data_IF_060561379957
#
_entry.id   IF_060561379957
#
_cell.length_a   1.000
_cell.length_b   1.000
_cell.length_c   1.000
_cell.angle_alpha   90.00
_cell.angle_beta   90.00
_cell.angle_gamma   90.00
#
_symmetry.space_group_name_H-M   'P 1'
#
loop_
_entity.id
_entity.type
_entity.pdbx_description
1 polymer ?
#
# COMPACT_ATOMS: atom_id res chain seq x y z
N UNK A 1 26.64 -16.37 27.49
CA UNK A 1 25.82 -17.04 26.50
C UNK A 1 24.10 -16.11 27.03
N UNK A 2 23.57 -16.38 27.84
CA UNK A 2 22.24 -15.88 28.26
C UNK A 2 21.99 -14.53 28.39
N UNK A 3 23.74 -13.37 28.40
CA UNK A 3 23.07 -12.03 27.75
C UNK A 3 23.00 -11.39 26.64
N UNK A 4 23.98 -12.58 25.57
CA UNK A 4 24.04 -12.47 23.65
C UNK A 4 22.25 -13.00 23.16
N UNK A 5 21.77 -13.81 23.80
CA UNK A 5 20.14 -14.10 23.47
C UNK A 5 18.71 -13.20 23.67
N UNK A 6 19.83 -12.57 24.81
CA UNK A 6 18.31 -11.47 25.13
C UNK A 6 18.98 -10.21 24.26
N UNK A 7 20.13 -9.74 24.00
CA UNK A 7 20.27 -8.59 22.90
C UNK A 7 20.27 -9.04 21.47
N UNK A 8 20.19 -10.19 20.99
CA UNK A 8 19.54 -10.62 19.49
C UNK A 8 18.15 -10.73 19.62
N UNK A 9 17.11 -10.84 20.86
CA UNK A 9 15.83 -11.06 20.67
C UNK A 9 14.89 -9.50 20.56
N UNK A 10 16.48 -8.13 21.75
CA UNK A 10 16.09 -6.69 21.28
C UNK A 10 16.26 -6.38 20.01
N UNK A 11 16.96 -6.84 19.38
CA UNK A 11 17.79 -6.52 17.91
C UNK A 11 16.37 -6.80 17.17
N UNK A 12 16.13 -7.74 17.30
CA UNK A 12 15.06 -8.88 16.34
C UNK A 12 13.60 -7.79 16.92
N UNK A 13 13.00 -7.68 17.51
CA UNK A 13 11.62 -7.09 18.33
C UNK A 13 12.03 -5.53 17.84
N UNK A 14 13.34 -5.15 17.80
CA UNK A 14 13.11 -3.73 17.57
C UNK A 14 13.10 -3.20 15.80
N UNK A 15 13.78 -4.42 14.74
CA UNK A 15 13.31 -4.23 13.23
C UNK A 15 11.88 -4.25 12.92
N UNK A 16 11.00 -5.01 13.51
CA UNK A 16 9.56 -5.18 12.88
C UNK A 16 8.85 -3.27 13.70
N UNK A 17 10.25 -2.32 13.91
CA UNK A 17 9.65 -1.09 13.80
C UNK A 17 10.54 -0.54 12.54
N UNK A 18 10.37 -1.06 11.37
CA UNK A 18 10.64 -0.34 9.86
C UNK A 18 9.09 0.37 9.39
N UNK A 19 9.92 1.81 9.77
CA UNK A 19 8.68 3.16 9.91
C UNK A 19 8.14 2.52 8.75
N UNK A 20 6.40 2.49 9.28
CA UNK A 20 5.56 2.82 8.07
C UNK A 20 5.99 4.30 7.02
N UNK A 21 5.77 3.48 6.01
CA UNK A 21 5.90 5.07 4.47
C UNK A 21 4.94 5.66 4.86
N UNK A 22 5.10 6.94 4.50
CA UNK A 22 4.40 7.97 4.18
C UNK A 22 3.18 7.47 3.72
N UNK A 23 3.31 6.22 2.28
CA UNK A 23 2.09 6.19 1.91
C UNK A 23 1.18 5.30 2.82
N UNK A 24 2.24 4.63 3.18
CA UNK A 24 1.69 3.33 4.31
C UNK A 24 0.91 4.19 5.51
N UNK A 25 0.93 4.99 6.07
CA UNK A 25 0.14 5.99 7.02
C UNK A 25 -0.90 6.75 6.44
N UNK A 26 -0.63 7.24 5.19
CA UNK A 26 -1.82 7.79 4.28
C UNK A 26 -2.64 6.77 3.54
N UNK A 27 -2.66 5.72 3.40
CA UNK A 27 -3.54 4.79 2.87
C UNK A 27 -4.23 3.99 3.96
N UNK A 28 -3.72 4.00 5.12
CA UNK A 28 -4.66 3.78 6.07
C UNK A 28 -5.33 4.67 6.88
N UNK A 29 -5.26 5.93 7.00
CA UNK A 29 -6.02 7.15 7.02
C UNK A 29 -7.41 7.57 5.84
N UNK A 30 -6.86 7.03 4.45
CA UNK A 30 -7.67 7.28 3.73
C UNK A 30 -8.64 6.20 3.52
N UNK A 31 -8.45 4.73 3.93
CA UNK A 31 -8.77 3.68 3.84
C UNK A 31 -10.11 3.86 5.37
N UNK A 32 -9.49 4.42 6.19
CA UNK A 32 -10.34 4.57 7.44
C UNK A 32 -11.35 6.31 7.56
N UNK A 33 -11.18 6.68 7.29
CA UNK A 33 -11.82 7.83 6.61
C UNK A 33 -12.98 7.87 5.41
N UNK A 34 -12.45 6.46 4.47
CA UNK A 34 -13.72 6.62 3.07
C UNK A 34 -14.73 5.91 3.97
N UNK A 35 -14.01 4.57 5.10
CA UNK A 35 -15.35 3.41 5.12
C UNK A 35 -16.03 4.20 6.43
N UNK A 36 -15.34 5.13 7.30
CA UNK A 36 -16.31 5.91 8.19
C UNK A 36 -17.20 6.52 7.35
N UNK A 37 -17.16 7.21 6.43
CA UNK A 37 -17.79 8.34 5.31
C UNK A 37 -18.90 7.19 5.09
N UNK A 38 -18.74 6.07 4.51
CA UNK A 38 -19.66 4.93 4.38
C UNK A 38 -20.62 4.36 5.08
N UNK A 39 -20.43 4.32 6.44
CA UNK A 39 -21.21 4.25 7.08
C UNK A 39 -21.90 5.08 8.14
N UNK A 40 -21.61 6.63 8.04
CA UNK A 40 -22.17 7.74 8.56
C UNK A 40 -22.99 8.21 7.59
N UNK A 41 -23.23 7.85 6.07
CA UNK A 41 -23.79 8.41 5.33
C UNK A 41 -25.06 7.52 4.71
N UNK A 42 -25.03 5.86 5.38
CA UNK A 42 -25.95 4.88 5.48
C UNK A 42 -26.72 5.16 6.96
N UNK A 43 -26.35 6.21 7.48
CA UNK A 43 -27.30 6.26 9.25
C UNK A 43 -26.48 5.47 10.10
N UNK A 44 -25.19 4.28 10.13
CA UNK A 44 -24.55 3.67 10.63
C UNK A 44 -23.64 4.26 11.55
N UNK A 45 -23.40 4.62 12.23
CA UNK A 45 -22.73 6.07 12.98
C UNK A 45 -22.26 5.39 14.13
N UNK A 46 -22.67 4.55 14.59
CA UNK A 46 -22.21 3.63 15.96
C UNK A 46 -21.20 2.68 15.16
N UNK A 47 -21.27 2.46 14.14
CA UNK A 47 -20.64 1.44 13.56
C UNK A 47 -18.96 2.49 13.44
N UNK A 48 -19.20 3.53 12.29
CA UNK A 48 -18.38 4.41 11.70
C UNK A 48 -17.74 4.93 13.33
N UNK A 49 -18.22 4.91 14.68
CA UNK A 49 -17.32 5.38 15.57
C UNK A 49 -16.37 4.06 16.62
N UNK A 50 -16.57 2.97 16.12
CA UNK A 50 -15.97 2.14 16.75
C UNK A 50 -14.98 1.04 16.23
N UNK A 51 -14.57 1.81 14.41
CA UNK A 51 -13.79 1.36 13.82
C UNK A 51 -12.62 1.67 14.35
N UNK A 52 -11.45 0.51 14.45
CA UNK A 52 -10.23 0.71 14.72
C UNK A 52 -9.16 1.00 14.04
N UNK A 53 -8.79 1.98 13.48
CA UNK A 53 -7.89 2.92 12.56
C UNK A 53 -6.00 3.00 12.91
N UNK A 54 -5.85 1.69 14.08
CA UNK A 54 -4.54 1.87 14.54
C UNK A 54 -3.58 0.84 13.35
N UNK A 55 -4.24 0.02 12.64
CA UNK A 55 -3.50 -0.36 11.43
C UNK A 55 -4.24 -0.76 10.48
N UNK A 56 -4.21 -1.55 9.68
CA UNK A 56 -4.45 -2.09 8.38
C UNK A 56 -5.54 -3.25 8.87
N UNK A 57 -4.89 -3.98 9.71
CA UNK A 57 -5.44 -5.50 10.26
C UNK A 57 -6.75 -5.23 11.25
N UNK A 58 -6.52 -3.96 11.90
CA UNK A 58 -6.90 -3.74 12.93
C UNK A 58 -8.37 -3.15 12.50
N UNK A 59 -8.13 -2.69 11.37
CA UNK A 59 -9.83 -2.00 10.66
C UNK A 59 -10.30 -2.83 9.82
N UNK A 60 -9.44 -4.21 9.37
CA UNK A 60 -10.66 -5.17 8.45
C UNK A 60 -11.33 -5.83 9.83
N UNK A 61 -10.53 -5.95 10.98
CA UNK A 61 -11.41 -7.21 11.64
C UNK A 61 -12.25 -5.96 12.25
N UNK A 62 -12.42 -4.46 12.83
CA UNK A 62 -13.32 -4.17 13.26
C UNK A 62 -14.39 -3.45 12.27
N UNK A 63 -14.33 -3.63 11.03
CA UNK A 63 -15.10 -3.45 9.94
C UNK A 63 -16.52 -4.86 10.13
N UNK A 64 -17.62 -4.94 10.22
CA UNK A 64 -19.07 -5.66 10.51
C UNK A 64 -18.86 -6.49 9.01
N UNK A 65 -18.85 -8.04 9.34
CA UNK A 65 -19.27 -8.74 8.02
C UNK A 65 -20.52 -8.16 7.20
N UNK A 66 -21.36 -7.87 7.61
CA UNK A 66 -22.52 -7.48 6.64
C UNK A 66 -22.53 -6.39 5.74
N UNK A 67 -21.12 -5.77 6.73
CA UNK A 67 -20.45 -4.14 5.44
C UNK A 67 -20.04 -4.50 4.05
N UNK A 68 -20.34 -5.38 3.26
CA UNK A 68 -19.74 -6.02 2.51
C UNK A 68 -18.86 -4.89 1.71
N UNK A 69 -19.55 -3.51 1.29
CA UNK A 69 -18.94 -2.72 0.44
C UNK A 69 -18.10 -1.88 0.95
N UNK A 70 -17.50 -2.00 2.35
CA UNK A 70 -16.41 -1.46 3.09
C UNK A 70 -15.36 -2.29 3.31
N UNK A 71 -15.41 -3.65 2.98
CA UNK A 71 -14.95 -5.16 3.60
C UNK A 71 -13.91 -5.17 1.91
N UNK A 72 -15.14 -4.82 0.96
CA UNK A 72 -14.40 -4.91 -0.06
C UNK A 72 -13.17 -3.69 -0.79
N UNK A 73 -13.83 -2.55 -0.24
CA UNK A 73 -12.31 -1.36 -0.22
C UNK A 73 -11.25 -1.83 0.15
N UNK A 74 -11.72 -2.23 1.61
CA UNK A 74 -10.18 -2.71 2.19
C UNK A 74 -9.57 -3.75 1.43
N UNK A 75 -10.14 -4.95 1.28
CA UNK A 75 -9.50 -5.85 0.34
C UNK A 75 -8.99 -5.11 -0.94
N UNK A 76 -9.41 -4.58 -1.93
CA UNK A 76 -8.65 -4.11 -2.87
C UNK A 76 -7.39 -3.34 -2.40
N UNK A 77 -7.90 -2.44 -1.50
CA UNK A 77 -6.59 -1.30 -1.34
C UNK A 77 -5.69 -1.48 -0.33
N UNK A 78 -6.24 -2.38 0.20
CA UNK A 78 -4.58 -3.14 1.39
C UNK A 78 -3.35 -3.51 0.86
N UNK A 79 -3.29 -4.09 -0.50
CA UNK A 79 -2.09 -4.70 -0.89
C UNK A 79 -1.70 -3.59 -2.01
N UNK A 80 -2.02 -2.52 -2.61
CA UNK A 80 -1.69 -1.31 -3.60
C UNK A 80 -0.48 -0.95 -2.98
N UNK A 81 0.60 -1.13 -3.87
CA UNK A 81 1.75 -0.71 -4.01
C UNK A 81 2.34 0.41 -4.87
N UNK A 82 1.33 1.12 -5.86
CA UNK A 82 1.78 1.35 -6.93
C UNK A 82 2.88 1.64 -7.23
N UNK A 83 3.75 0.53 -7.53
CA UNK A 83 5.76 0.32 -7.56
C UNK A 83 5.95 1.17 -8.93
N UNK A 84 5.34 1.47 -9.93
CA UNK A 84 5.38 2.28 -11.14
C UNK A 84 5.58 3.43 -11.01
N UNK A 85 4.70 4.23 -9.91
CA UNK A 85 5.15 6.07 -9.32
C UNK A 85 6.70 5.76 -8.42
N UNK A 86 6.86 6.64 -8.79
CA UNK A 86 8.54 6.67 -8.23
C UNK A 86 8.06 7.56 -6.87
N UNK A 87 7.10 8.43 -6.87
CA UNK A 87 6.55 10.05 -6.06
C UNK A 87 5.37 9.04 -5.13
N UNK A 88 5.85 9.12 -3.88
CA UNK A 88 4.93 8.69 -2.44
C UNK A 88 3.68 9.88 -2.46
N UNK A 89 3.92 10.91 -2.93
CA UNK A 89 2.84 11.95 -2.98
C UNK A 89 1.96 12.11 -3.61
N UNK A 90 2.48 11.22 -5.33
CA UNK A 90 2.00 11.12 -6.06
C UNK A 90 0.94 9.75 -6.06
N UNK A 91 1.51 8.57 -5.39
CA UNK A 91 0.88 7.54 -4.95
C UNK A 91 -0.29 7.83 -3.95
N UNK A 92 -0.30 8.43 -3.07
CA UNK A 92 -1.21 8.99 -1.97
C UNK A 92 -2.10 9.73 -3.17
N UNK A 93 -1.97 10.72 -3.86
CA UNK A 93 -3.21 11.47 -5.03
C UNK A 93 -3.56 10.26 -5.57
N UNK A 94 -2.37 9.38 -5.84
CA UNK A 94 -3.44 8.40 -7.02
C UNK A 94 -4.58 7.74 -6.46
N UNK A 95 -3.92 7.00 -4.98
CA UNK A 95 -4.89 6.30 -3.71
C UNK A 95 -5.96 7.09 -3.38
N UNK A 96 -5.73 8.45 -3.20
CA UNK A 96 -7.28 9.21 -2.68
C UNK A 96 -8.20 8.87 -4.06
N UNK A 97 -7.43 9.65 -5.39
CA UNK A 97 -8.30 9.36 -6.29
C UNK A 97 -9.28 8.02 -6.50
N UNK A 98 -8.59 7.27 -7.12
CA UNK A 98 -9.28 5.94 -6.51
C UNK A 98 -10.39 5.62 -6.01
N UNK A 99 -9.73 5.83 -4.76
CA UNK A 99 -11.05 5.60 -3.44
C UNK A 99 -12.21 6.24 -3.55
N UNK A 100 -11.70 7.57 -3.72
CA UNK A 100 -13.20 8.85 -4.11
C UNK A 100 -13.91 8.30 -5.38
N UNK A 101 -13.17 7.71 -6.49
CA UNK A 101 -13.93 7.13 -7.79
C UNK A 101 -14.75 6.18 -7.17
N UNK A 102 -14.29 4.77 -6.11
CA UNK A 102 -15.43 3.93 -5.81
C UNK A 102 -16.42 4.47 -4.93
N UNK A 103 -16.16 5.20 -4.06
CA UNK A 103 -17.43 6.03 -3.22
C UNK A 103 -18.29 6.50 -3.84
N UNK A 104 -17.66 7.31 -5.24
CA UNK A 104 -18.77 7.50 -6.14
C UNK A 104 -19.71 6.65 -7.01
N UNK A 105 -19.17 5.73 -6.97
CA UNK A 105 -19.67 4.74 -7.94
C UNK A 105 -20.72 3.67 -6.80
N UNK A 106 -20.19 3.96 -5.93
CA UNK A 106 -20.95 3.00 -4.68
C UNK A 106 -22.38 3.96 -4.22
N UNK A 107 -22.36 4.91 -3.79
CA UNK A 107 -23.80 5.72 -4.23
C UNK A 107 -24.90 5.21 -4.63
N UNK A 108 -25.14 5.20 -6.01
CA UNK A 108 -26.16 4.89 -6.41
C UNK A 108 -26.77 3.09 -6.59
N UNK A 109 -25.29 2.83 -5.85
CA UNK A 109 -25.67 0.77 -5.49
C UNK A 109 -26.54 0.84 -4.56
N UNK A 110 -26.58 2.03 -3.29
CA UNK A 110 -26.78 2.30 -2.04
C UNK A 110 -28.53 2.31 -2.28
N UNK A 111 -28.25 3.70 -2.92
CA UNK A 111 -29.57 4.22 -3.10
C UNK A 111 -29.59 5.06 -4.37
N UNK A 112 -30.90 4.79 -4.64
CA UNK A 112 -30.57 5.70 -6.19
C UNK A 112 -32.13 7.30 -5.89
N UNK A 113 -32.17 7.16 -5.11
CA UNK A 113 -32.81 8.56 -4.67
C UNK A 113 -31.94 10.12 -4.85
N UNK A 114 -32.28 11.03 -5.37
CA UNK A 114 -32.08 12.10 -6.08
C UNK A 114 -31.24 13.05 -4.41
N UNK A 115 -31.99 13.30 -3.43
CA UNK A 115 -31.82 14.09 -2.26
C UNK A 115 -30.48 12.94 -1.42
N UNK A 116 -30.78 11.45 -1.97
CA UNK A 116 -29.30 11.01 -1.07
C UNK A 116 -28.45 11.29 -2.00
N UNK A 117 -28.27 11.01 -3.28
CA UNK A 117 -27.43 11.44 -4.08
C UNK A 117 -26.49 12.66 -3.69
N UNK A 118 -27.08 13.36 -3.93
CA UNK A 118 -26.80 14.87 -3.51
C UNK A 118 -26.41 15.43 -2.18
N UNK A 119 -26.89 14.76 -0.96
CA UNK A 119 -26.10 14.78 0.65
C UNK A 119 -24.63 14.04 0.74
N UNK A 120 -25.00 12.64 -0.15
CA UNK A 120 -23.64 11.57 -0.67
C UNK A 120 -22.53 12.38 -0.94
N UNK A 121 -22.91 13.59 -2.74
CA UNK A 121 -21.84 14.26 -3.21
C UNK A 121 -21.13 15.45 -2.19
N UNK A 122 -22.36 15.71 -1.37
CA UNK A 122 -21.66 17.05 -0.22
C UNK A 122 -20.87 16.09 0.29
N UNK A 123 -21.20 15.06 0.82
CA UNK A 123 -20.08 14.50 1.78
C UNK A 123 -18.99 14.25 1.66
N UNK A 124 -18.74 13.62 0.27
CA UNK A 124 -17.50 13.58 -0.51
C UNK A 124 -16.62 14.60 -0.58
N UNK A 125 -17.34 16.12 -1.45
CA UNK A 125 -16.25 17.10 -0.97
C UNK A 125 -16.16 17.62 0.28
N UNK A 126 -17.26 16.71 1.10
CA UNK A 126 -16.24 17.29 2.55
C UNK A 126 -15.26 16.47 3.02
N UNK A 127 -15.00 15.18 2.77
CA UNK A 127 -14.16 14.19 2.28
C UNK A 127 -12.76 13.99 1.96
N UNK A 128 -13.15 14.72 0.73
CA UNK A 128 -11.54 14.86 -0.20
C UNK A 128 -10.96 15.85 0.74
N UNK A 129 -12.30 17.25 1.09
CA UNK A 129 -11.06 18.71 1.83
C UNK A 129 -10.56 18.06 3.23
N UNK A 130 -11.44 17.27 3.63
CA UNK A 130 -10.40 16.97 5.09
C UNK A 130 -9.42 15.82 4.92
N UNK A 131 -9.66 15.09 4.12
CA UNK A 131 -8.11 13.92 3.34
C UNK A 131 -6.60 14.87 2.81
N UNK A 132 -7.38 16.33 2.20
CA UNK A 132 -6.48 17.30 1.98
C UNK A 132 -5.80 17.77 2.98
N UNK A 133 -6.50 18.28 4.01
CA UNK A 133 -6.19 18.84 5.56
C UNK A 133 -4.78 17.96 6.26
N UNK A 134 -5.67 16.22 6.66
CA UNK A 134 -4.59 15.39 7.21
C UNK A 134 -3.61 15.07 6.22
N UNK A 135 -3.75 15.15 5.12
CA UNK A 135 -2.33 14.12 4.42
C UNK A 135 -1.14 14.97 3.94
N UNK A 136 -1.18 16.56 4.26
CA UNK A 136 -0.45 17.36 3.96
C UNK A 136 0.14 17.59 2.55
N UNK A 137 -0.46 17.17 2.02
CA UNK A 137 -0.17 17.13 0.25
C UNK A 137 0.04 18.70 -0.40
N UNK A 138 0.81 18.68 -1.22
CA UNK A 138 1.56 20.21 -1.51
C UNK A 138 0.24 20.17 -2.37
N UNK A 139 -0.70 21.20 -2.09
CA UNK A 139 -1.31 21.90 -2.88
C UNK A 139 -0.95 22.53 -4.08
N UNK A 140 -1.24 22.18 -5.47
CA UNK A 140 -1.19 22.57 -6.75
C UNK A 140 -1.61 23.71 -6.82
N UNK A 141 -0.88 24.94 -6.07
CA UNK A 141 -1.51 25.92 -6.66
C UNK A 141 -1.30 26.45 -7.70
N UNK A 142 -2.05 26.43 -8.59
CA UNK A 142 -1.61 26.91 -10.22
C UNK A 142 -0.82 28.19 -9.95
N UNK A 143 -0.05 28.50 -10.39
CA UNK A 143 1.06 29.47 -10.60
C UNK A 143 0.08 30.49 -11.57
N UNK A 144 -0.39 31.33 -11.44
CA UNK A 144 -1.05 32.26 -12.31
C UNK A 144 -0.08 33.75 -11.65
N UNK A 145 0.80 33.41 -12.75
CA UNK A 145 1.91 34.81 -12.85
C UNK A 145 1.26 35.92 -13.21
N UNK A 146 1.39 36.90 -12.54
CA UNK A 146 1.54 38.37 -12.04
C UNK A 146 2.85 39.21 -12.83
N UNK A 147 3.21 39.41 -13.82
CA UNK A 147 3.78 40.20 -14.30
C UNK A 147 3.48 41.97 -13.95
N UNK A 148 4.56 42.27 -13.52
CA UNK A 148 5.39 43.67 -13.15
C UNK A 148 4.76 44.58 -12.34
N UNK A 149 5.14 44.94 -11.20
CA UNK A 149 5.72 46.72 -11.32
C UNK A 149 6.53 46.91 -10.51
N UNK A 150 8.53 47.43 -11.05
CA UNK A 150 8.86 47.74 -10.24
C UNK A 150 9.01 49.19 -9.81
N UNK A 151 9.14 49.76 -8.75
CA UNK A 151 9.76 50.91 -8.20
C UNK A 151 10.65 51.47 -6.93
N UNK A 152 11.28 52.05 -6.98
CA UNK A 152 12.64 51.75 -6.06
C UNK A 152 12.33 52.29 -4.77
N UNK A 153 12.99 52.42 -3.66
CA UNK A 153 13.86 53.07 -2.36
C UNK A 153 14.58 51.84 -1.88
N UNK A 154 15.95 52.38 -1.83
CA UNK A 154 17.19 51.75 -0.90
C UNK A 154 17.19 52.29 0.38
N UNK A 155 18.60 51.92 1.73
CA UNK A 155 18.58 50.74 2.14
C UNK A 155 18.59 50.64 3.40
N UNK A 156 18.64 49.51 3.79
CA UNK A 156 19.24 49.23 5.56
C UNK A 156 19.30 47.89 6.04
N UNK A 157 20.99 47.75 5.95
CA UNK A 157 21.62 47.13 6.80
C UNK A 157 21.46 45.35 7.12
N UNK A 158 22.19 44.85 7.39
CA UNK A 158 22.87 43.69 7.88
C UNK A 158 22.61 42.57 7.46
N UNK A 159 23.34 41.28 6.77
CA UNK A 159 24.20 40.30 6.26
C UNK A 159 24.49 39.90 7.89
N UNK A 160 23.76 38.76 8.57
CA UNK A 160 24.29 38.22 9.84
C UNK A 160 24.75 36.73 9.53
N UNK A 161 26.05 36.41 8.99
CA UNK A 161 26.44 35.09 9.05
C UNK A 161 26.90 34.60 10.53
N UNK A 162 26.07 33.36 10.25
CA UNK A 162 26.33 32.29 11.68
C UNK A 162 27.87 31.62 11.28
N UNK A 163 28.94 31.70 12.27
CA UNK A 163 30.31 31.74 12.25
C UNK A 163 30.18 29.70 12.28
N UNK A 164 30.61 28.73 11.58
CA UNK A 164 30.63 27.07 11.88
C UNK A 164 31.75 27.02 12.79
N UNK A 165 31.71 26.88 14.05
CA UNK A 165 32.30 26.73 14.88
C UNK A 165 32.85 24.63 14.99
N UNK A 166 34.01 24.38 14.18
CA UNK A 166 34.56 23.27 14.00
C UNK A 166 35.43 22.98 15.72
N UNK A 167 34.82 22.03 16.54
CA UNK A 167 35.73 21.42 17.61
C UNK A 167 36.96 20.24 16.86
N UNK A 168 38.51 20.84 16.92
CA UNK A 168 39.35 19.83 17.09
C UNK A 168 39.29 19.05 18.19
N UNK A 169 39.73 17.67 17.79
CA UNK A 169 39.74 16.20 18.89
C UNK A 169 40.57 15.57 18.04
N UNK A 170 41.77 15.68 18.23
CA UNK A 170 43.05 14.70 18.82
C UNK A 170 42.98 13.31 18.01
N UNK A 171 44.06 13.22 17.79
CA UNK A 171 44.88 11.67 17.00
C UNK A 171 44.77 11.10 17.85
N UNK A 172 44.20 9.51 17.96
CA UNK A 172 44.16 8.54 18.93
C UNK A 172 43.97 7.05 18.14
N UNK A 173 45.27 6.28 18.00
CA UNK A 173 44.82 4.96 18.11
C UNK A 173 43.84 4.22 17.07
N UNK A 174 44.14 3.97 15.65
CA UNK A 174 43.26 2.62 15.04
C UNK A 174 43.20 1.45 15.80
N UNK A 175 42.12 1.10 16.04
CA UNK A 175 41.74 0.12 17.02
C UNK A 175 41.40 -0.54 15.71
N UNK A 176 41.74 -1.71 15.84
CA UNK A 176 41.37 -3.17 14.66
C UNK A 176 39.46 -3.70 14.48
N UNK A 177 38.31 -2.76 15.79
CA UNK A 177 37.77 -2.79 16.26
C UNK A 177 36.54 -2.94 14.41
N UNK A 178 36.82 -2.26 13.67
CA UNK A 178 35.49 -2.02 12.24
C UNK A 178 36.25 -3.44 11.78
N UNK A 179 37.49 -3.99 11.69
CA UNK A 179 37.62 -4.89 10.96
C UNK A 179 36.70 -6.42 10.87
N UNK A 180 36.80 -6.90 12.23
CA UNK A 180 35.89 -7.74 12.98
C UNK A 180 34.41 -7.74 12.83
N UNK A 181 33.66 -6.80 13.04
CA UNK A 181 32.43 -6.25 12.37
C UNK A 181 31.94 -6.52 11.10
N UNK A 182 32.78 -5.89 10.17
CA UNK A 182 32.64 -5.90 8.71
C UNK A 182 32.45 -7.26 8.21
N UNK A 183 33.46 -8.10 8.95
CA UNK A 183 33.51 -9.47 8.54
C UNK A 183 32.74 -10.32 8.88
N UNK A 184 32.04 -10.42 10.35
CA UNK A 184 30.87 -11.19 10.56
C UNK A 184 29.58 -10.09 9.69
N UNK A 185 29.74 -9.34 9.63
CA UNK A 185 28.28 -8.67 8.74
C UNK A 185 28.07 -9.15 7.48
N UNK A 186 29.44 -9.31 7.03
CA UNK A 186 29.73 -10.08 5.26
C UNK A 186 29.26 -11.55 5.76
N UNK A 187 29.77 -12.42 6.54
CA UNK A 187 29.51 -13.68 6.97
C UNK A 187 27.89 -13.76 7.16
N UNK A 188 27.02 -12.54 7.96
CA UNK A 188 25.82 -13.18 7.88
C UNK A 188 24.89 -12.80 6.74
N UNK A 189 25.27 -11.93 5.62
CA UNK A 189 24.52 -11.59 4.27
C UNK A 189 25.08 -12.76 3.55
N UNK A 190 26.34 -13.25 3.42
CA UNK A 190 26.03 -14.34 2.47
C UNK A 190 25.40 -15.23 2.81
N UNK A 191 25.12 -15.84 4.25
CA UNK A 191 24.50 -16.88 4.59
C UNK A 191 22.76 -16.90 4.50
N UNK A 192 22.81 -15.28 4.46
CA UNK A 192 20.90 -15.05 4.54
C UNK A 192 20.61 -15.53 2.75
N UNK A 193 21.92 -14.81 1.99
CA UNK A 193 21.72 -14.99 0.83
C UNK A 193 21.91 -16.21 0.60
N UNK A 194 22.52 -17.36 0.75
CA UNK A 194 22.56 -18.86 0.67
C UNK A 194 21.24 -19.22 1.06
N UNK A 195 20.51 -19.31 1.92
CA UNK A 195 19.49 -19.48 2.70
C UNK A 195 18.17 -18.86 1.87
N UNK A 196 18.12 -17.67 1.55
CA UNK A 196 17.32 -17.45 0.93
C UNK A 196 16.80 -17.54 -0.57
N UNK A 197 18.09 -17.90 -1.14
CA UNK A 197 18.19 -19.04 -2.58
C UNK A 197 17.56 -20.19 -2.32
N UNK A 198 18.38 -20.97 -1.16
CA UNK A 198 17.81 -22.60 -0.97
C UNK A 198 16.11 -22.31 -0.94
N UNK A 199 16.10 -21.17 -0.34
CA UNK A 199 14.22 -21.26 0.33
C UNK A 199 13.56 -21.05 -1.36
N UNK A 200 13.75 -20.50 -1.96
CA UNK A 200 13.15 -19.83 -2.93
C UNK A 200 13.56 -20.69 -3.93
N UNK A 201 14.33 -21.58 -4.38
CA UNK A 201 14.39 -22.49 -4.88
C UNK A 201 13.87 -23.61 -4.65
N UNK A 202 13.12 -24.16 -3.11
CA UNK A 202 12.15 -25.38 -2.90
C UNK A 202 10.82 -24.59 -2.94
N UNK A 203 10.44 -23.72 -2.67
CA UNK A 203 9.26 -22.85 -2.68
C UNK A 203 8.83 -22.49 -4.85
N UNK A 204 9.75 -22.21 -5.39
CA UNK A 204 8.98 -22.43 -6.63
C UNK A 204 9.23 -23.86 -7.21
N UNK A 205 10.33 -24.42 -7.00
CA UNK A 205 9.88 -26.01 -7.18
C UNK A 205 8.40 -26.81 -6.88
N UNK A 206 8.21 -26.36 -5.73
CA UNK A 206 6.90 -27.15 -5.38
C UNK A 206 5.53 -26.31 -6.10
N UNK A 207 6.04 -24.52 -6.63
CA UNK A 207 4.78 -23.92 -7.44
C UNK A 207 4.89 -24.42 -8.64
N UNK A 208 5.86 -25.01 -8.97
CA UNK A 208 6.52 -25.87 -10.72
C UNK A 208 5.51 -26.69 -10.27
N UNK A 209 5.45 -27.88 -9.68
CA UNK A 209 5.17 -29.00 -9.51
C UNK A 209 3.53 -28.96 -9.54
N UNK A 210 3.29 -27.93 -9.16
CA UNK A 210 1.63 -27.88 -8.71
C UNK A 210 0.53 -27.23 -9.73
N UNK A 211 1.69 -26.19 -10.51
CA UNK A 211 0.86 -26.12 -11.67
C UNK A 211 1.38 -26.81 -12.94
N UNK A 212 2.39 -28.06 -13.01
CA UNK A 212 2.33 -29.40 -14.10
C UNK A 212 1.56 -30.10 -13.74
N UNK A 213 0.95 -30.33 -12.52
CA UNK A 213 -0.29 -31.16 -12.28
C UNK A 213 -1.57 -30.26 -12.56
N UNK A 214 -1.83 -29.39 -12.29
CA UNK A 214 -2.80 -28.13 -12.75
C UNK A 214 -3.15 -28.37 -14.35
N UNK A 215 -2.01 -27.94 -15.23
CA UNK A 215 -1.88 -28.32 -16.60
C UNK A 215 -2.28 -29.29 -16.87
N UNK A 216 -1.52 -30.72 -16.26
CA UNK A 216 -2.18 -32.06 -16.67
C UNK A 216 -3.34 -32.56 -16.25
N UNK A 217 -4.02 -32.11 -15.75
CA UNK A 217 -5.48 -32.36 -14.80
C UNK A 217 -6.41 -31.62 -16.20
N UNK A 218 -6.21 -30.19 -16.59
CA UNK A 218 -6.92 -29.28 -17.59
C UNK A 218 -6.54 -30.61 -19.03
N UNK A 219 -5.24 -30.66 -18.92
CA UNK A 219 -5.07 -31.51 -20.31
C UNK A 219 -5.61 -32.95 -20.83
N UNK A 220 -5.86 -33.74 -19.53
CA UNK A 220 -6.76 -34.63 -19.31
C UNK A 220 -8.09 -34.46 -19.89
N UNK A 221 -8.44 -33.29 -19.06
CA UNK A 221 -10.18 -33.25 -19.11
C UNK A 221 -10.20 -32.30 -20.81
N UNK A 222 -9.37 -31.80 -21.14
CA UNK A 222 -9.32 -31.21 -22.74
C UNK A 222 -9.44 -32.77 -23.69
N UNK A 223 -9.02 -33.77 -23.03
CA UNK A 223 -8.53 -34.99 -23.64
C UNK A 223 -9.78 -36.10 -24.00
N UNK A 224 -10.15 -36.03 -22.53
CA UNK A 224 -11.69 -36.74 -22.48
C UNK A 224 -13.13 -36.15 -22.73
N UNK A 225 -12.66 -34.85 -23.45
CA UNK A 225 -13.64 -34.32 -24.14
C UNK A 225 -13.69 -34.28 -25.76
N UNK A 226 -12.27 -34.37 -26.10
CA UNK A 226 -12.19 -34.75 -26.94
C UNK A 226 -12.18 -36.19 -27.73
N UNK A 227 -12.33 -36.88 -27.63
CA UNK A 227 -12.58 -38.35 -26.80
C UNK A 227 -14.10 -39.02 -27.14
N UNK A 228 -15.00 -37.99 -26.32
CA UNK A 228 -16.21 -37.62 -25.83
C UNK A 228 -17.10 -37.09 -27.23
N UNK A 229 -16.34 -36.39 -28.55
CA UNK A 229 -16.71 -35.54 -29.57
C UNK A 229 -16.26 -36.65 -30.58
N UNK A 230 -17.60 -37.70 -30.42
CA UNK A 230 -17.97 -38.34 -31.50
C UNK A 230 -17.73 -37.77 -32.48
N UNK A 231 -16.59 -38.79 -33.71
CA UNK A 231 -15.92 -37.82 -34.85
C UNK A 231 -16.93 -38.00 -36.08
N UNK A 232 -17.37 -36.39 -37.01
CA UNK A 232 -18.39 -36.68 -37.30
C UNK A 232 -18.88 -37.35 -38.38
N UNK A 233 -17.56 -38.68 -38.84
CA UNK A 233 -17.62 -39.53 -39.25
C UNK A 233 -18.83 -40.74 -38.52
N UNK A 234 -18.40 -40.97 -37.62
CA UNK A 234 -19.48 -41.89 -36.35
C UNK A 234 -20.93 -41.04 -36.44
N UNK A 235 -21.56 -40.36 -36.45
CA UNK A 235 -22.63 -39.15 -36.51
C UNK A 235 -23.03 -39.38 -37.89
N UNK A 236 -22.34 -39.52 -38.97
CA UNK A 236 -22.83 -40.07 -40.45
C UNK A 236 -23.03 -41.52 -41.00
N UNK A 237 -22.25 -42.36 -40.45
CA UNK A 237 -22.82 -43.86 -40.02
C UNK A 237 -23.96 -44.23 -39.78
N UNK A 238 -24.69 -43.33 -38.42
CA UNK A 238 -25.10 -43.20 -37.53
C UNK A 238 -26.61 -43.09 -38.12
N UNK A 239 -26.96 -41.94 -39.04
CA UNK A 239 -28.22 -41.31 -39.71
C UNK A 239 -27.80 -40.62 -41.33
N UNK A 240 -27.82 -41.71 -42.30
CA UNK A 240 -27.44 -41.70 -43.59
C UNK A 240 -29.01 -41.02 -44.08
N UNK A 241 -28.78 -39.49 -44.03
CA UNK A 241 -30.07 -38.81 -44.91
C UNK A 241 -29.04 -38.01 -45.67
#
# INVERSE_FOLDING_TARGET
MKKIALFLICILYNFQVLGQTEFEKAKLEILCQAIRFNHVMQGKAEIANQLDCSNLQSLEKSVPNASRASKNMITVYKNKTYQQIPAETDKIKQLKKEVLNELKKLAPRINKNATFLTKWQKGLDSLSTLLDSNLSLPTEENTQNPEVKTDNTNPDLEETVIPLERPKTNTGEQSNTGLWIITILAMMISFLSVGYAYLTQKTTAHKLKEMDNLVKERYNHLDVRMDKMVTKEEYRKQNPQ
#
